data_IF_354594154278
#
_entry.id   IF_354594154278
#
_cell.length_a   1.000
_cell.length_b   1.000
_cell.length_c   1.000
_cell.angle_alpha   90.00
_cell.angle_beta   90.00
_cell.angle_gamma   90.00
#
_symmetry.space_group_name_H-M   'P 1'
#
loop_
_entity.id
_entity.type
_entity.pdbx_description
1 polymer ?
#
# COMPACT_ATOMS: atom_id res chain seq x y z
N UNK A 1 -15.95 1.02 -13.64
CA UNK A 1 -15.17 0.75 -15.38
C UNK A 1 -16.17 -0.27 -16.11
N UNK A 2 -16.61 0.23 -17.39
CA UNK A 2 -17.01 -0.59 -18.10
C UNK A 2 -16.73 -1.97 -18.40
N UNK A 3 -17.32 -2.96 -18.94
CA UNK A 3 -17.01 -4.34 -19.02
C UNK A 3 -15.70 -4.54 -20.06
N UNK A 4 -16.12 -3.34 -21.59
CA UNK A 4 -14.95 -3.77 -22.53
C UNK A 4 -13.85 -3.26 -21.85
N UNK A 5 -13.84 -2.16 -21.05
CA UNK A 5 -12.56 -1.86 -20.52
C UNK A 5 -11.94 -3.21 -19.44
N UNK A 6 -12.40 -3.42 -18.83
CA UNK A 6 -12.41 -4.40 -17.82
C UNK A 6 -11.86 -5.64 -18.86
N UNK A 7 -12.11 -6.37 -19.24
CA UNK A 7 -11.61 -6.88 -20.81
C UNK A 7 -11.01 -7.05 -21.20
N UNK A 8 -10.61 -5.82 -21.38
CA UNK A 8 -9.31 -4.96 -22.29
C UNK A 8 -8.03 -4.61 -21.31
N UNK A 9 -8.62 -4.51 -20.12
CA UNK A 9 -7.38 -4.73 -19.04
C UNK A 9 -7.10 -6.28 -18.27
N UNK A 10 -7.87 -7.40 -18.41
CA UNK A 10 -7.54 -8.25 -18.13
C UNK A 10 -6.73 -9.27 -18.84
N UNK A 11 -7.58 -9.09 -20.57
CA UNK A 11 -6.44 -9.73 -21.01
C UNK A 11 -5.12 -9.38 -21.45
N UNK A 12 -5.38 -7.39 -21.63
CA UNK A 12 -3.52 -7.17 -21.64
C UNK A 12 -2.92 -7.19 -20.92
N UNK A 13 -3.12 -7.63 -19.59
CA UNK A 13 -2.16 -7.80 -18.31
C UNK A 13 -1.86 -9.37 -18.87
N UNK A 14 -2.73 -10.16 -18.74
CA UNK A 14 -2.49 -11.73 -18.44
C UNK A 14 -1.77 -12.62 -19.90
N UNK A 15 -2.08 -12.00 -21.08
CA UNK A 15 -1.29 -12.60 -22.68
C UNK A 15 0.23 -12.02 -22.13
N UNK A 16 0.55 -11.05 -21.07
CA UNK A 16 2.37 -11.09 -21.22
C UNK A 16 2.69 -12.13 -20.28
N UNK A 17 1.65 -12.88 -19.79
CA UNK A 17 2.65 -14.54 -19.12
C UNK A 17 3.22 -14.48 -18.34
N UNK A 18 2.83 -13.23 -17.40
CA UNK A 18 4.19 -13.53 -16.32
C UNK A 18 3.76 -14.55 -15.12
N UNK A 19 4.61 -15.13 -14.76
CA UNK A 19 4.34 -16.06 -13.68
C UNK A 19 3.78 -15.96 -12.51
N UNK A 20 3.43 -14.97 -11.58
CA UNK A 20 2.27 -13.69 -11.55
C UNK A 20 2.13 -12.93 -11.35
N UNK A 21 0.90 -12.64 -11.97
CA UNK A 21 0.05 -11.10 -11.75
C UNK A 21 -0.86 -10.53 -10.97
N UNK A 22 -0.70 -9.72 -10.34
CA UNK A 22 -1.83 -9.20 -9.56
C UNK A 22 -2.56 -8.01 -10.14
N UNK A 23 -3.85 -8.03 -9.45
CA UNK A 23 -4.85 -7.05 -10.06
C UNK A 23 -5.17 -6.41 -7.82
N UNK A 24 -4.83 -5.34 -8.57
CA UNK A 24 -5.14 -4.11 -7.10
C UNK A 24 -6.29 -3.43 -7.28
N UNK A 25 -7.24 -3.63 -6.67
CA UNK A 25 -8.70 -2.57 -6.57
C UNK A 25 -8.37 -2.13 -5.46
N UNK A 26 -8.60 -0.12 -6.00
CA UNK A 26 -8.53 0.53 -5.39
C UNK A 26 -9.17 1.82 -6.12
N UNK A 27 -9.30 2.98 -5.02
CA UNK A 27 -9.64 4.00 -5.66
C UNK A 27 -10.90 4.30 -5.05
N UNK A 28 -11.27 5.67 -4.37
CA UNK A 28 -12.61 5.60 -4.07
C UNK A 28 -12.92 4.71 -3.22
N UNK A 29 -14.19 4.13 -3.32
CA UNK A 29 -14.55 2.92 -3.00
C UNK A 29 -15.05 1.51 -3.55
N UNK A 30 -14.28 0.89 -4.15
CA UNK A 30 -14.44 -0.31 -4.57
C UNK A 30 -16.11 -0.74 -4.57
N UNK A 31 -15.92 -1.49 -3.83
CA UNK A 31 -17.68 -2.36 -2.92
C UNK A 31 -18.56 -1.45 -3.86
N UNK A 32 -18.03 -0.32 -4.10
CA UNK A 32 -19.76 0.70 -5.02
C UNK A 32 -19.58 0.04 -6.27
N UNK A 33 -18.48 -0.39 -6.67
CA UNK A 33 -18.80 -1.51 -8.19
C UNK A 33 -19.80 -2.92 -8.10
N UNK A 34 -20.06 -3.17 -7.17
CA UNK A 34 -20.73 -4.26 -6.47
C UNK A 34 -20.04 -5.60 -6.95
N UNK A 35 -20.68 -6.16 -5.70
CA UNK A 35 -19.97 -8.12 -6.17
C UNK A 35 -19.82 -8.42 -7.35
N UNK A 36 -20.75 -8.55 -8.62
CA UNK A 36 -20.73 -8.88 -9.74
C UNK A 36 -20.06 -8.18 -10.28
N UNK A 37 -19.25 -7.25 -10.31
CA UNK A 37 -18.33 -6.91 -11.10
C UNK A 37 -17.31 -7.62 -10.90
N UNK A 38 -17.08 -7.81 -9.65
CA UNK A 38 -15.30 -8.75 -9.33
C UNK A 38 -15.95 -10.15 -9.58
N UNK A 39 -16.70 -10.39 -9.38
CA UNK A 39 -17.34 -12.15 -9.93
C UNK A 39 -16.94 -12.10 -11.52
N UNK A 40 -17.36 -11.32 -12.27
CA UNK A 40 -16.83 -10.73 -13.90
C UNK A 40 -15.83 -10.50 -14.37
N UNK A 41 -15.07 -9.82 -13.31
CA UNK A 41 -13.27 -9.56 -13.10
C UNK A 41 -12.63 -10.76 -13.24
N UNK A 42 -13.28 -11.91 -12.19
CA UNK A 42 -12.72 -13.43 -11.93
C UNK A 42 -12.42 -13.89 -13.04
N UNK A 43 -14.18 -14.12 -13.32
CA UNK A 43 -14.06 -14.90 -14.81
C UNK A 43 -13.25 -14.70 -15.78
N UNK A 44 -13.02 -12.89 -16.13
CA UNK A 44 -11.87 -13.11 -17.68
C UNK A 44 -11.05 -13.21 -17.30
N UNK A 45 -10.31 -13.29 -15.58
CA UNK A 45 -8.85 -13.61 -15.12
C UNK A 45 -8.51 -15.08 -15.56
N UNK A 46 -9.87 -15.87 -15.70
CA UNK A 46 -9.90 -17.22 -15.90
C UNK A 46 -9.99 -17.25 -17.01
N UNK A 47 -10.94 -16.66 -17.85
CA UNK A 47 -10.83 -16.62 -19.56
C UNK A 47 -9.09 -16.74 -19.88
N UNK A 48 -8.56 -15.50 -19.68
CA UNK A 48 -7.54 -14.85 -20.30
C UNK A 48 -5.84 -15.90 -19.28
N UNK A 49 -5.85 -16.28 -18.16
CA UNK A 49 -5.11 -17.21 -17.47
C UNK A 49 -4.43 -17.91 -18.42
N UNK A 50 -3.91 -18.50 -18.15
CA UNK A 50 -2.56 -19.62 -18.71
C UNK A 50 -2.33 -20.75 -17.64
N UNK A 51 -2.32 -21.92 -17.76
CA UNK A 51 -1.90 -22.68 -17.44
C UNK A 51 -0.67 -22.67 -16.50
N UNK A 52 -0.75 -22.38 -15.15
CA UNK A 52 0.68 -22.66 -14.04
C UNK A 52 0.88 -20.57 -14.14
N UNK A 53 0.15 -19.78 -14.45
CA UNK A 53 -0.15 -18.46 -14.43
C UNK A 53 -0.43 -18.34 -12.95
N UNK A 54 -0.19 -18.06 -11.95
CA UNK A 54 -0.59 -17.44 -10.59
C UNK A 54 -1.21 -16.20 -10.92
N UNK A 55 -2.69 -15.80 -10.68
CA UNK A 55 -3.33 -14.94 -10.33
C UNK A 55 -3.76 -14.52 -9.39
N UNK A 56 -3.55 -13.29 -8.79
CA UNK A 56 -3.96 -12.94 -7.19
C UNK A 56 -4.67 -11.48 -7.33
N UNK A 57 -5.37 -11.31 -6.54
CA UNK A 57 -6.02 -10.12 -6.32
C UNK A 57 -5.98 -9.72 -4.91
N UNK A 58 -5.57 -8.33 -4.89
CA UNK A 58 -5.91 -7.25 -3.76
C UNK A 58 -6.71 -6.13 -3.97
N UNK A 59 -7.48 -5.82 -2.80
CA UNK A 59 -8.55 -5.20 -2.70
C UNK A 59 -8.78 -4.25 -1.35
N UNK A 60 -8.37 -3.06 -1.28
CA UNK A 60 -8.54 -1.81 -0.36
C UNK A 60 -10.18 -1.75 -0.43
N UNK A 61 -10.61 -1.88 0.91
CA UNK A 61 -11.74 -1.07 1.15
C UNK A 61 -11.97 -0.40 2.30
N UNK A 62 -12.73 0.14 2.94
CA UNK A 62 -13.32 1.05 4.15
C UNK A 62 -14.28 -0.13 4.78
N UNK A 63 -14.71 -1.04 4.52
CA UNK A 63 -15.11 -2.37 5.06
C UNK A 63 -17.32 -1.69 5.24
N UNK A 64 -17.30 -0.53 5.11
CA UNK A 64 -18.73 -0.14 5.21
C UNK A 64 -19.77 -1.29 4.40
N UNK A 65 -19.71 -1.85 3.41
CA UNK A 65 -20.26 -2.78 2.06
C UNK A 65 -20.35 -4.03 2.25
N UNK A 66 -19.36 -4.30 3.22
CA UNK A 66 -18.96 -5.70 3.52
C UNK A 66 -20.05 -6.88 3.48
N UNK A 67 -20.28 -7.62 3.31
CA UNK A 67 -21.77 -8.77 3.72
C UNK A 67 -20.53 -10.19 3.34
N UNK A 68 -22.29 -10.93 3.78
CA UNK A 68 -21.90 -12.79 3.47
C UNK A 68 -21.16 -12.75 1.74
N UNK A 69 -22.06 -12.35 0.61
CA UNK A 69 -21.77 -12.24 -0.52
C UNK A 69 -19.90 -11.74 -1.52
N UNK A 70 -19.58 -10.80 -0.74
CA UNK A 70 -18.16 -10.37 -0.60
C UNK A 70 -17.54 -10.91 0.13
N UNK A 71 -17.84 -11.51 1.55
CA UNK A 71 -16.51 -12.70 2.06
C UNK A 71 -16.70 -14.13 1.13
N UNK A 72 -17.87 -14.70 0.76
CA UNK A 72 -17.51 -15.98 -0.27
C UNK A 72 -16.70 -15.76 -1.27
N UNK A 73 -17.05 -14.42 -2.14
CA UNK A 73 -16.09 -13.90 -3.24
C UNK A 73 -14.56 -14.02 -2.67
N UNK A 74 -14.17 -13.34 -1.83
CA UNK A 74 -12.96 -13.04 -1.25
C UNK A 74 -12.20 -14.31 -0.41
N UNK A 75 -13.08 -15.14 -0.14
CA UNK A 75 -12.11 -16.47 -0.01
C UNK A 75 -12.53 -17.07 -1.03
N UNK A 76 -13.44 -17.96 -2.18
CA UNK A 76 -13.30 -18.69 -2.81
C UNK A 76 -12.11 -18.30 -3.64
N UNK A 77 -11.83 -16.97 -3.85
CA UNK A 77 -10.88 -16.59 -4.88
C UNK A 77 -9.55 -15.92 -4.44
N UNK A 78 -9.56 -16.03 -2.94
CA UNK A 78 -8.26 -15.95 -2.14
C UNK A 78 -7.64 -14.33 -2.27
N UNK A 79 -8.78 -13.35 -2.32
CA UNK A 79 -8.29 -12.21 -2.45
C UNK A 79 -7.50 -11.74 -1.05
N UNK A 80 -6.90 -10.98 -1.25
CA UNK A 80 -6.17 -10.13 0.14
C UNK A 80 -6.45 -8.63 -0.01
N UNK A 81 -7.25 -8.62 1.67
CA UNK A 81 -7.79 -7.40 1.51
C UNK A 81 -7.15 -6.57 2.66
N UNK A 82 -6.92 -5.03 1.98
CA UNK A 82 -6.60 -4.04 2.76
C UNK A 82 -7.75 -3.27 3.47
N UNK A 83 -7.79 -3.91 4.90
CA UNK A 83 -9.12 -2.95 5.45
C UNK A 83 -8.59 -1.71 6.08
N UNK A 84 -9.40 -0.69 5.80
CA UNK A 84 -9.43 1.00 6.49
C UNK A 84 -9.31 0.56 7.74
N UNK A 85 -8.78 0.87 8.68
CA UNK A 85 -8.77 1.32 10.04
C UNK A 85 -7.52 1.65 10.65
N UNK A 86 -8.46 3.02 11.37
CA UNK A 86 -7.24 3.84 11.93
C UNK A 86 -6.56 4.10 13.46
N UNK A 87 -7.50 3.06 14.22
CA UNK A 87 -7.52 2.77 15.78
C UNK A 87 -8.57 2.40 16.25
N UNK A 88 -8.72 2.55 17.67
CA UNK A 88 -9.77 3.10 18.49
C UNK A 88 -11.18 3.73 17.42
N UNK A 89 -12.25 3.81 18.23
CA UNK A 89 -13.08 4.46 16.96
C UNK A 89 -12.83 5.79 17.35
N UNK A 90 -12.69 6.37 18.69
CA UNK A 90 -12.49 8.15 18.72
C UNK A 90 -11.34 8.62 17.56
N UNK A 91 -10.82 7.63 17.23
CA UNK A 91 -9.41 8.10 16.72
C UNK A 91 -10.29 8.22 14.65
N UNK A 92 -10.41 6.87 14.81
CA UNK A 92 -11.03 6.27 13.20
C UNK A 92 -12.06 7.31 12.82
N UNK A 93 -13.29 7.33 13.67
CA UNK A 93 -14.37 8.35 13.64
C UNK A 93 -14.29 9.75 13.31
N UNK A 94 -13.09 10.22 13.82
CA UNK A 94 -12.52 11.55 13.40
C UNK A 94 -12.16 11.75 11.69
N UNK A 95 -11.96 10.90 11.32
CA UNK A 95 -11.80 11.61 9.56
C UNK A 95 -12.53 10.37 9.16
N UNK A 96 -12.99 9.37 9.48
CA UNK A 96 -14.06 8.25 8.53
C UNK A 96 -15.29 8.57 9.05
N UNK A 97 -16.12 9.19 8.39
CA UNK A 97 -17.68 9.59 8.50
C UNK A 97 -18.33 9.14 6.94
N UNK A 98 -19.10 8.96 7.51
CA UNK A 98 -20.31 8.82 6.16
C UNK A 98 -20.69 10.09 5.70
N UNK A 99 -21.86 10.14 4.74
CA UNK A 99 -22.46 11.99 4.73
C UNK A 99 -23.11 12.07 5.11
N UNK A 100 -23.77 11.66 6.05
CA UNK A 100 -24.57 11.93 7.22
C UNK A 100 -23.49 12.66 8.83
N UNK A 101 -21.79 12.17 8.42
CA UNK A 101 -21.28 12.76 9.96
C UNK A 101 -21.26 11.62 10.80
N UNK A 102 -21.77 10.65 10.63
CA UNK A 102 -21.66 9.53 11.56
C UNK A 102 -20.33 8.60 11.19
N UNK A 103 -19.44 8.26 12.36
CA UNK A 103 -19.04 7.89 12.46
C UNK A 103 -18.78 6.51 11.37
N UNK A 104 -17.83 5.58 10.95
CA UNK A 104 -17.59 4.33 10.48
C UNK A 104 -17.30 3.13 10.92
N UNK A 105 -16.39 3.61 12.17
CA UNK A 105 -15.67 2.36 13.12
C UNK A 105 -16.81 1.22 13.16
N UNK A 106 -18.23 1.32 14.01
CA UNK A 106 -18.81 0.00 14.11
C UNK A 106 -18.77 -1.22 12.48
N UNK A 107 -18.64 -0.34 11.33
CA UNK A 107 -18.98 -0.75 10.42
C UNK A 107 -18.05 -1.71 9.45
N UNK A 108 -16.46 -0.56 9.94
CA UNK A 108 -15.27 -1.74 10.05
C UNK A 108 -14.57 -2.77 10.82
N UNK A 109 -14.74 -2.52 12.25
CA UNK A 109 -14.69 -4.00 12.94
C UNK A 109 -16.00 -4.90 12.82
N UNK A 110 -17.10 -4.80 12.32
CA UNK A 110 -17.64 -6.13 11.95
C UNK A 110 -17.52 -6.47 10.46
N UNK A 111 -16.80 -5.90 9.70
CA UNK A 111 -16.30 -6.43 8.18
C UNK A 111 -15.09 -7.24 9.01
N UNK A 112 -14.34 -6.93 9.79
CA UNK A 112 -13.41 -7.35 10.34
C UNK A 112 -13.47 -8.84 10.91
N UNK A 113 -14.98 -9.14 11.64
CA UNK A 113 -15.24 -10.17 12.38
C UNK A 113 -16.08 -10.93 11.65
N UNK A 114 -16.43 -10.46 10.37
CA UNK A 114 -17.11 -11.30 9.62
C UNK A 114 -16.27 -12.00 8.28
N UNK A 115 -15.25 -10.97 8.02
CA UNK A 115 -14.28 -11.62 7.30
C UNK A 115 -13.27 -13.04 8.00
N UNK A 116 -13.53 -12.64 9.49
CA UNK A 116 -11.87 -13.96 10.34
C UNK A 116 -13.63 -15.15 10.17
N UNK A 117 -14.31 -15.11 10.34
CA UNK A 117 -15.77 -15.89 10.53
C UNK A 117 -15.61 -16.66 8.82
N UNK A 118 -15.43 -15.80 7.73
CA UNK A 118 -15.22 -16.71 6.79
C UNK A 118 -13.77 -16.91 5.97
N UNK A 119 -12.69 -16.70 6.90
CA UNK A 119 -11.49 -17.23 6.68
C UNK A 119 -10.84 -16.24 5.39
N UNK A 120 -11.13 -15.36 5.28
CA UNK A 120 -10.62 -14.28 4.69
C UNK A 120 -9.30 -13.42 5.38
N UNK A 121 -8.60 -13.97 4.49
CA UNK A 121 -7.33 -12.90 4.48
C UNK A 121 -7.17 -11.56 4.70
N UNK A 122 -6.92 -10.43 5.93
CA UNK A 122 -6.61 -9.13 5.46
C UNK A 122 -6.02 -8.79 6.18
N UNK A 123 -5.03 -7.54 5.84
CA UNK A 123 -4.23 -6.62 6.71
C UNK A 123 -5.04 -4.92 6.70
N UNK A 124 -4.43 -4.63 7.96
CA UNK A 124 -4.90 -3.50 8.62
C UNK A 124 -4.07 -2.14 7.45
N UNK A 125 -4.98 -1.37 7.46
CA UNK A 125 -4.54 -0.07 7.10
C UNK A 125 -4.87 0.83 7.40
N UNK A 126 -4.04 1.69 8.14
CA UNK A 126 -4.10 2.89 8.96
C UNK A 126 -3.17 4.08 8.17
N UNK A 127 -4.25 5.34 8.32
CA UNK A 127 -3.39 6.37 8.34
C UNK A 127 -2.85 7.15 9.35
N UNK A 128 -1.53 7.67 8.82
CA UNK A 128 -1.04 8.08 10.39
C UNK A 128 -1.06 10.10 9.82
N UNK A 129 -1.45 10.56 10.72
CA UNK A 129 -1.76 12.47 10.60
C UNK A 129 -1.17 12.89 11.49
N UNK A 130 -1.56 14.28 11.48
CA UNK A 130 -0.84 15.48 12.96
C UNK A 130 -1.41 14.94 14.05
N UNK A 131 -2.82 14.30 14.27
CA UNK A 131 -3.58 14.66 15.62
C UNK A 131 -3.44 12.56 16.42
N UNK A 132 -2.67 11.48 15.21
CA UNK A 132 -2.47 10.11 15.65
C UNK A 132 -1.35 10.25 15.72
N UNK A 133 -0.08 10.79 15.41
CA UNK A 133 1.40 10.44 15.26
C UNK A 133 1.61 10.59 16.46
N UNK A 134 1.30 11.28 17.34
CA UNK A 134 1.95 10.41 18.85
C UNK A 134 1.72 9.16 19.28
N UNK A 135 1.03 8.64 18.76
CA UNK A 135 0.46 7.56 19.46
C UNK A 135 0.73 5.70 18.81
N UNK A 136 2.12 6.23 18.27
CA UNK A 136 2.99 5.07 17.71
C UNK A 136 2.68 3.60 18.36
N UNK A 137 3.33 3.54 19.35
CA UNK A 137 3.21 2.39 20.02
C UNK A 137 2.07 1.71 20.88
N UNK A 138 1.16 2.94 20.74
CA UNK A 138 0.17 2.39 21.69
C UNK A 138 -0.96 1.96 20.76
N UNK A 139 -1.24 2.71 19.35
CA UNK A 139 -1.62 1.97 18.07
C UNK A 139 -1.60 0.43 17.56
N UNK A 140 -0.34 0.06 17.59
CA UNK A 140 0.25 -1.13 17.37
C UNK A 140 -0.12 -2.24 18.39
N UNK A 141 0.04 -1.90 19.77
CA UNK A 141 -1.05 -2.44 20.46
C UNK A 141 -1.61 -2.59 20.56
N UNK A 142 -2.86 -1.73 19.95
CA UNK A 142 -4.58 -1.46 20.44
C UNK A 142 -4.72 -3.03 19.13
N UNK A 143 -3.74 -2.60 18.00
CA UNK A 143 -4.29 -3.84 16.81
C UNK A 143 -3.80 -5.09 17.34
N UNK A 144 -2.74 -5.04 18.36
CA UNK A 144 -2.35 -6.62 18.69
C UNK A 144 -3.25 -7.61 19.17
N UNK A 145 -3.82 -5.89 20.15
CA UNK A 145 -4.67 -6.76 21.56
C UNK A 145 -5.99 -7.32 20.56
N UNK A 146 -6.39 -6.39 19.60
CA UNK A 146 -7.88 -7.06 18.44
C UNK A 146 -7.45 -8.15 18.05
N UNK A 147 -6.21 -8.56 17.83
CA UNK A 147 -6.00 -9.72 17.00
C UNK A 147 -5.66 -9.28 15.34
N UNK A 148 -5.21 -8.25 15.28
CA UNK A 148 -5.22 -7.44 13.97
C UNK A 148 -3.14 -8.00 13.45
N UNK A 149 -2.79 -9.12 13.09
CA UNK A 149 -1.73 -9.36 13.01
C UNK A 149 -0.91 -8.58 11.66
N UNK A 150 -1.79 -8.31 10.99
CA UNK A 150 -0.51 -7.55 9.66
C UNK A 150 -1.30 -5.89 9.58
N UNK A 151 0.07 -4.50 9.74
CA UNK A 151 -0.63 -3.73 9.39
C UNK A 151 0.67 -3.22 8.65
N UNK A 152 -0.70 -2.08 7.96
CA UNK A 152 0.24 -1.22 7.32
C UNK A 152 -0.11 0.63 7.79
N UNK A 153 1.26 1.63 8.05
CA UNK A 153 0.89 2.83 8.42
C UNK A 153 1.31 3.77 7.64
N UNK A 154 0.05 4.30 6.96
CA UNK A 154 0.19 5.04 5.62
C UNK A 154 0.31 6.51 6.43
N UNK A 155 1.53 7.17 6.24
CA UNK A 155 1.51 9.08 6.17
C UNK A 155 1.02 9.36 5.53
N UNK A 156 0.13 10.67 6.11
CA UNK A 156 -0.99 11.64 5.34
C UNK A 156 -0.13 12.64 4.97
N UNK A 157 0.32 12.79 3.49
CA UNK A 157 1.35 13.89 3.16
C UNK A 157 0.70 14.27 1.62
N UNK A 158 -0.38 15.31 1.66
CA UNK A 158 -0.37 15.75 0.40
C UNK A 158 -0.17 17.05 0.43
N UNK A 159 0.11 17.89 -0.75
CA UNK A 159 0.73 19.27 -0.89
C UNK A 159 -1.08 19.90 -0.10
N UNK A 160 -0.34 20.81 0.79
CA UNK A 160 -1.32 22.08 1.30
C UNK A 160 -2.37 21.66 2.42
N UNK A 161 -2.53 20.44 2.52
CA UNK A 161 -3.75 19.54 3.81
C UNK A 161 -2.70 19.89 5.00
N UNK A 162 -3.61 20.26 6.23
CA UNK A 162 -4.11 20.97 7.10
C UNK A 162 -3.52 19.53 7.96
N UNK A 163 -3.55 18.54 7.51
CA UNK A 163 -4.27 17.27 8.10
C UNK A 163 -2.18 16.07 8.02
N UNK A 164 -0.96 16.71 7.21
CA UNK A 164 0.05 16.23 7.07
C UNK A 164 0.51 15.91 8.54
N UNK A 165 1.04 15.04 8.44
CA UNK A 165 2.54 13.93 9.96
C UNK A 165 3.70 15.70 9.52
N UNK A 166 3.57 16.04 10.69
CA UNK A 166 4.84 16.65 11.09
C UNK A 166 6.20 15.83 10.47
N UNK A 167 7.25 15.94 9.76
CA UNK A 167 8.39 14.84 10.21
C UNK A 167 8.76 14.75 10.81
N UNK A 168 9.42 15.26 11.91
CA UNK A 168 9.91 15.29 13.20
C UNK A 168 9.20 14.11 13.91
N UNK A 169 7.91 14.63 14.07
CA UNK A 169 6.59 13.81 14.89
C UNK A 169 6.71 11.97 14.11
N UNK A 170 6.10 12.08 12.71
CA UNK A 170 6.52 10.80 12.13
C UNK A 170 7.31 10.29 12.62
N UNK A 171 8.85 10.68 12.42
CA UNK A 171 10.29 10.21 12.79
C UNK A 171 9.94 9.39 14.33
N UNK A 172 9.49 10.28 15.50
CA UNK A 172 8.88 9.74 16.55
C UNK A 172 8.46 8.81 16.49
N UNK A 173 7.39 8.67 15.77
CA UNK A 173 6.32 7.71 15.87
C UNK A 173 6.45 6.33 14.98
N UNK A 174 7.67 6.18 14.14
CA UNK A 174 8.33 5.31 13.74
C UNK A 174 8.78 4.41 14.63
N UNK A 175 9.69 5.61 15.49
CA UNK A 175 10.82 4.77 16.33
C UNK A 175 10.35 4.49 17.49
N UNK A 176 9.10 4.85 18.05
CA UNK A 176 8.04 4.50 19.43
C UNK A 176 7.49 3.05 18.65
N UNK A 177 6.59 2.50 17.82
CA UNK A 177 6.50 1.77 16.70
C UNK A 177 7.03 1.17 16.99
N UNK A 178 8.43 0.67 16.63
CA UNK A 178 9.51 0.01 16.31
C UNK A 178 10.07 -0.76 17.68
N UNK A 179 10.04 0.41 18.33
CA UNK A 179 10.59 -0.22 19.84
C UNK A 179 9.93 -1.25 20.37
N UNK A 180 8.64 -0.83 20.03
CA UNK A 180 7.28 -1.84 20.90
C UNK A 180 7.69 -2.82 19.59
N UNK A 181 7.09 -2.81 18.63
CA UNK A 181 7.34 -4.10 17.83
C UNK A 181 8.48 -4.66 17.90
N UNK A 182 9.72 -4.55 18.22
CA UNK A 182 11.08 -5.19 18.01
C UNK A 182 11.47 -6.07 19.29
N UNK A 183 10.85 -5.40 20.10
CA UNK A 183 10.87 -5.99 21.46
C UNK A 183 9.48 -7.15 21.87
N UNK A 184 8.37 -6.59 21.46
CA UNK A 184 7.22 -7.65 22.11
C UNK A 184 5.93 -8.44 21.24
N UNK A 185 5.89 -7.72 19.89
CA UNK A 185 5.63 -8.21 18.78
C UNK A 185 5.64 -8.58 17.39
N UNK A 186 7.52 -9.00 17.73
CA UNK A 186 7.86 -9.42 16.96
C UNK A 186 7.69 -10.73 16.39
N UNK A 187 7.14 -11.03 15.52
CA UNK A 187 7.22 -12.38 15.18
C UNK A 187 5.12 -12.93 15.35
N UNK A 188 4.85 -11.82 15.85
CA UNK A 188 3.44 -12.29 16.16
C UNK A 188 3.25 -11.25 15.38
N UNK A 189 3.15 -10.00 15.35
CA UNK A 189 2.70 -8.87 14.36
C UNK A 189 3.57 -8.22 13.05
N UNK A 190 3.04 -8.54 12.21
CA UNK A 190 3.43 -8.09 10.81
C UNK A 190 3.36 -6.85 10.72
N UNK A 191 4.64 -5.85 10.67
CA UNK A 191 4.21 -4.02 10.11
C UNK A 191 5.14 -4.15 9.07
N UNK A 192 4.14 -3.98 7.78
CA UNK A 192 5.00 -3.68 6.81
C UNK A 192 6.19 -2.83 6.04
N UNK A 193 6.44 -1.85 7.13
CA UNK A 193 7.45 -0.89 6.79
C UNK A 193 8.41 -1.98 7.43
N UNK A 194 8.55 -2.02 8.55
CA UNK A 194 9.37 -2.88 9.45
C UNK A 194 10.02 -4.72 8.95
N UNK A 195 9.32 -5.11 8.50
CA UNK A 195 9.20 -6.53 8.17
C UNK A 195 10.05 -5.86 6.71
N UNK A 196 9.44 -5.26 5.81
CA UNK A 196 10.45 -5.00 4.81
C UNK A 196 11.81 -4.71 5.06
N UNK A 197 11.97 -3.90 5.81
CA UNK A 197 13.27 -3.20 6.29
C UNK A 197 14.37 -4.69 6.54
N UNK A 198 13.42 -5.57 7.38
CA UNK A 198 14.45 -7.04 8.17
C UNK A 198 14.28 -6.78 6.83
N UNK A 199 13.70 -7.19 5.57
CA UNK A 199 14.31 -8.68 4.76
C UNK A 199 15.33 -7.80 3.63
N UNK A 200 14.59 -6.43 3.38
CA UNK A 200 16.30 -6.09 2.87
C UNK A 200 17.58 -6.18 3.59
N UNK A 201 17.58 -6.29 5.01
CA UNK A 201 19.14 -6.60 5.59
C UNK A 201 19.02 -8.24 5.48
N UNK A 202 18.28 -9.43 5.09
CA UNK A 202 18.41 -10.27 4.68
C UNK A 202 18.99 -10.58 3.59
N UNK A 203 19.02 -9.79 1.98
CA UNK A 203 19.39 -9.52 1.72
C UNK A 203 17.98 -9.81 0.46
N UNK A 204 16.52 -9.44 0.86
CA UNK A 204 15.18 -9.79 -0.39
C UNK A 204 15.09 -8.59 -0.57
N UNK A 205 13.78 -8.55 -1.14
CA UNK A 205 13.17 -7.15 -1.61
C UNK A 205 12.81 -6.69 -0.36
N UNK A 206 12.44 -5.12 -0.22
CA UNK A 206 12.03 -4.63 0.58
C UNK A 206 10.14 -4.98 0.54
N UNK A 207 9.72 -5.29 -0.64
CA UNK A 207 8.26 -5.42 -1.13
C UNK A 207 7.78 -4.13 -1.07
N UNK A 208 8.15 -3.07 -0.65
CA UNK A 208 7.47 -1.60 -0.79
C UNK A 208 8.04 -0.82 -1.88
N UNK A 209 7.21 0.04 -2.90
CA UNK A 209 7.42 1.12 -3.48
C UNK A 209 8.42 1.96 -3.20
N UNK A 210 8.21 2.32 -1.98
CA UNK A 210 8.75 3.25 -0.98
C UNK A 210 10.20 3.51 -0.86
N UNK A 211 10.60 2.00 -0.60
CA UNK A 211 12.78 1.76 -0.58
C UNK A 211 12.62 1.19 -1.73
N UNK A 212 12.23 0.62 -2.79
CA UNK A 212 12.66 0.74 -4.05
C UNK A 212 13.42 1.61 -4.78
N UNK A 213 14.14 1.33 -5.67
CA UNK A 213 15.21 1.93 -6.26
C UNK A 213 14.59 2.91 -7.49
N UNK A 214 13.44 2.65 -8.10
CA UNK A 214 12.25 2.71 -9.13
C UNK A 214 10.96 2.40 -8.72
N UNK A 215 10.08 3.80 -9.63
CA UNK A 215 8.64 3.40 -9.36
C UNK A 215 8.19 3.07 -10.66
N UNK A 216 8.41 1.63 -10.67
CA UNK A 216 8.09 1.00 -11.50
C UNK A 216 7.48 -0.28 -11.31
N UNK A 217 6.85 -0.31 -9.83
CA UNK A 217 6.27 -1.76 -9.57
C UNK A 217 4.74 -2.03 -10.29
N UNK A 218 3.86 -1.28 -10.75
CA UNK A 218 2.71 -1.19 -11.13
C UNK A 218 2.56 -0.15 -12.09
N UNK A 219 1.09 0.12 -12.37
CA UNK A 219 0.49 0.86 -13.92
C UNK A 219 -0.87 1.01 -13.12
N UNK A 220 -1.64 2.05 -13.26
CA UNK A 220 -3.26 2.70 -12.73
C UNK A 220 -3.46 2.64 -14.28
N UNK A 221 -4.95 2.06 -14.03
CA UNK A 221 -6.09 1.96 -15.12
C UNK A 221 -7.24 2.21 -14.66
N UNK A 222 -7.89 3.68 -14.78
CA UNK A 222 -8.93 4.41 -14.06
C UNK A 222 -10.11 3.45 -14.64
N UNK A 223 -11.57 3.63 -14.39
CA UNK A 223 -12.39 3.31 -14.83
C UNK A 223 -13.06 4.00 -16.08
N UNK A 224 -12.44 4.54 -16.66
CA UNK A 224 -12.53 4.96 -18.23
C UNK A 224 -11.34 4.64 -18.70
N UNK A 225 -10.74 3.80 -18.27
CA UNK A 225 -9.60 3.06 -19.07
C UNK A 225 -8.66 3.86 -19.57
N UNK A 226 -7.97 5.29 -18.76
CA UNK A 226 -7.06 6.30 -18.65
C UNK A 226 -5.63 5.09 -18.38
N UNK A 227 -4.63 5.06 -18.13
CA UNK A 227 -3.57 5.01 -17.91
C UNK A 227 -2.28 5.66 -17.31
N UNK A 228 -2.35 5.58 -16.13
CA UNK A 228 -0.96 6.39 -15.30
C UNK A 228 0.01 5.25 -14.47
N UNK A 229 0.95 6.31 -14.12
CA UNK A 229 1.79 5.22 -13.22
C UNK A 229 1.69 4.89 -11.92
N UNK A 230 1.18 5.66 -10.99
CA UNK A 230 0.74 5.30 -9.84
C UNK A 230 -0.57 6.06 -9.59
N UNK A 231 -1.31 5.34 -9.05
CA UNK A 231 -2.72 6.13 -7.90
C UNK A 231 -2.35 7.56 -7.41
N UNK A 232 -1.55 7.83 -7.13
CA UNK A 232 -0.95 9.07 -6.35
C UNK A 232 -0.79 10.31 -7.69
N UNK A 233 -0.87 9.94 -8.69
CA UNK A 233 -0.40 10.64 -10.36
C UNK A 233 -1.40 10.64 -11.23
N UNK A 234 -2.94 10.79 -10.93
CA UNK A 234 -3.58 10.44 -11.50
C UNK A 234 -4.22 11.41 -11.67
N UNK A 235 -3.11 12.66 -12.69
CA UNK A 235 -3.38 13.64 -13.52
C UNK A 235 -3.29 14.00 -14.75
N UNK A 236 -3.88 14.89 -15.61
CA UNK A 236 -3.97 14.96 -16.71
C UNK A 236 -2.61 15.23 -17.15
N UNK A 237 -1.54 15.86 -16.64
CA UNK A 237 -0.37 15.40 -16.96
C UNK A 237 0.34 14.50 -17.16
N UNK A 238 0.02 13.36 -16.37
CA UNK A 238 0.75 12.09 -16.20
C UNK A 238 0.07 11.27 -16.85
N UNK A 239 -0.99 11.17 -17.61
CA UNK A 239 -1.84 10.59 -18.27
C UNK A 239 -0.77 9.48 -19.41
N UNK A 240 -0.50 8.03 -19.71
CA UNK A 240 0.04 7.39 -20.41
C UNK A 240 -0.51 7.49 -21.73
N UNK A 241 -2.01 7.07 -21.81
CA UNK A 241 -2.83 6.83 -22.81
C UNK A 241 -4.12 6.07 -22.57
N UNK A 242 -4.58 5.22 -23.51
CA UNK A 242 -6.13 4.81 -22.97
C UNK A 242 -5.95 3.31 -23.53
N UNK A 243 -6.23 2.24 -22.76
CA UNK A 243 -6.61 1.18 -22.80
C UNK A 243 -6.92 0.57 -24.18
N UNK A 244 -8.17 0.96 -24.43
CA UNK A 244 -9.10 1.17 -25.70
C UNK A 244 -8.13 1.29 -26.80
N UNK A 245 -7.09 2.39 -26.91
CA UNK A 245 -6.79 3.03 -27.76
C UNK A 245 -5.18 2.03 -28.31
N UNK A 246 -4.54 1.64 -27.24
CA UNK A 246 -3.36 1.03 -27.23
C UNK A 246 -3.23 -0.07 -26.20
N UNK A 247 -1.98 -1.22 -26.65
CA UNK A 247 -1.55 -2.35 -25.78
C UNK A 247 -1.49 -2.00 -24.33
N UNK A 248 -1.64 -2.40 -23.47
CA UNK A 248 -1.53 -1.81 -21.96
C UNK A 248 0.36 -2.00 -21.67
N UNK A 249 0.87 -3.21 -22.45
CA UNK A 249 2.58 -3.08 -22.24
C UNK A 249 3.18 -2.09 -23.06
N UNK A 250 2.12 -1.53 -23.75
CA UNK A 250 3.41 -0.54 -24.93
C UNK A 250 3.34 1.17 -23.94
N UNK A 251 2.37 1.10 -23.06
CA UNK A 251 2.59 2.08 -22.42
C UNK A 251 3.90 2.15 -20.96
N UNK A 252 4.48 0.89 -20.98
CA UNK A 252 5.59 0.96 -20.28
C UNK A 252 7.06 1.20 -20.81
N UNK A 253 6.70 1.11 -22.40
CA UNK A 253 7.72 1.49 -22.82
C UNK A 253 8.02 2.66 -23.28
N UNK A 254 7.11 3.46 -23.25
CA UNK A 254 6.99 5.58 -23.43
C UNK A 254 8.28 6.14 -22.74
N UNK A 255 8.69 6.98 -23.44
CA UNK A 255 9.45 8.15 -22.48
C UNK A 255 9.43 8.21 -21.24
N UNK A 256 7.99 9.09 -21.03
CA UNK A 256 7.36 9.91 -20.07
C UNK A 256 7.04 8.29 -19.35
N UNK A 257 6.98 7.19 -19.04
CA UNK A 257 6.94 6.22 -18.41
C UNK A 257 8.34 6.26 -17.62
N UNK A 258 9.44 5.82 -18.77
CA UNK A 258 10.36 5.44 -18.29
C UNK A 258 11.07 6.62 -17.40
N UNK A 259 10.99 8.10 -17.84
CA UNK A 259 11.25 9.34 -17.26
C UNK A 259 10.91 9.37 -15.82
N UNK A 260 9.59 9.02 -15.58
CA UNK A 260 9.09 9.19 -14.08
C UNK A 260 9.69 7.84 -13.48
N UNK A 261 10.00 6.79 -13.99
CA UNK A 261 10.60 5.61 -13.40
C UNK A 261 11.71 5.89 -12.67
N UNK A 262 12.55 6.56 -13.27
CA UNK A 262 13.96 6.75 -13.10
C UNK A 262 14.04 8.04 -12.23
N UNK A 263 13.15 8.73 -12.34
CA UNK A 263 12.96 10.26 -11.54
C UNK A 263 13.54 9.85 -10.18
N UNK A 264 12.79 8.95 -9.50
CA UNK A 264 13.40 8.54 -7.93
C UNK A 264 15.41 8.95 -7.24
N UNK A 265 15.83 7.83 -8.64
CA UNK A 265 17.56 8.11 -8.60
C UNK A 265 17.80 9.14 -8.67
N UNK A 266 17.25 10.47 -9.17
CA UNK A 266 18.13 11.76 -9.61
C UNK A 266 18.06 13.03 -8.62
N UNK A 267 17.14 12.61 -7.19
CA UNK A 267 17.54 13.75 -6.14
C UNK A 267 18.97 14.09 -6.04
N UNK A 268 19.52 14.84 -6.20
CA UNK A 268 21.34 15.43 -5.97
C UNK A 268 20.97 15.95 -4.43
N UNK A 269 20.22 15.90 -3.47
CA UNK A 269 20.40 16.59 -2.14
C UNK A 269 21.05 14.86 -1.72
N UNK A 270 20.06 13.66 -2.00
CA UNK A 270 20.85 12.39 -1.64
C UNK A 270 22.00 11.48 -2.03
N UNK A 271 22.73 12.43 -2.67
CA UNK A 271 24.30 12.01 -2.91
C UNK A 271 24.77 12.13 -1.43
N UNK A 272 25.88 11.24 -1.48
CA UNK A 272 26.56 11.11 0.27
C UNK A 272 25.71 11.04 1.58
N UNK A 273 24.17 10.81 0.92
CA UNK A 273 23.45 10.46 2.63
C UNK A 273 23.74 8.86 2.64
N UNK A 274 23.89 8.71 4.10
CA UNK A 274 24.21 7.25 4.39
C UNK A 274 23.32 5.95 3.99
N UNK A 275 22.19 6.52 4.11
CA UNK A 275 20.69 6.21 3.79
C UNK A 275 20.05 5.97 2.15
N UNK A 276 20.75 6.40 1.46
CA UNK A 276 20.81 6.26 0.41
C UNK A 276 20.20 4.91 -0.30
N UNK A 277 20.77 3.82 0.06
CA UNK A 277 20.39 2.13 -0.78
C UNK A 277 18.83 1.65 -0.16
N UNK A 278 18.68 2.23 1.23
CA UNK A 278 17.62 1.85 1.98
C UNK A 278 16.62 2.65 1.51
N UNK A 279 16.92 4.03 1.57
CA UNK A 279 15.33 5.21 1.40
C UNK A 279 15.04 5.44 -0.18
N UNK A 280 16.51 5.43 -1.15
CA UNK A 280 15.77 5.57 -2.52
C UNK A 280 15.27 7.39 -3.23
N UNK A 281 15.14 8.05 -1.50
CA UNK A 281 14.82 9.54 -1.44
C UNK A 281 13.73 9.17 -1.62
N UNK A 282 12.86 8.21 -0.87
CA UNK A 282 11.79 8.09 -0.23
C UNK A 282 10.47 7.95 -1.34
N UNK A 283 9.21 8.19 -1.20
CA UNK A 283 7.85 7.99 -2.49
C UNK A 283 8.39 9.72 -3.11
N UNK A 284 7.63 9.10 -4.48
CA UNK A 284 7.64 10.47 -5.39
C UNK A 284 6.51 11.90 -5.04
N UNK A 285 5.27 11.11 -4.72
CA UNK A 285 4.16 12.06 -4.34
C UNK A 285 4.46 12.93 -2.95
N UNK A 286 5.58 12.25 -1.82
CA UNK A 286 5.65 12.80 -0.57
C UNK A 286 6.86 13.85 -0.75
N UNK A 287 7.45 13.65 -1.75
CA UNK A 287 8.39 15.20 -2.39
C UNK A 287 7.43 16.67 -3.12
N UNK A 288 6.36 16.04 -3.50
CA UNK A 288 5.48 17.18 -4.35
C UNK A 288 4.77 18.34 -2.62
N UNK A 289 4.81 17.33 -1.20
CA UNK A 289 4.28 18.06 -0.35
C UNK A 289 5.18 19.17 0.40
N UNK A 290 6.46 18.70 -0.27
CA UNK A 290 7.32 19.92 0.49
C UNK A 290 8.29 20.78 -0.75
N UNK A 291 8.01 20.88 -2.36
CA UNK A 291 8.85 20.95 -3.17
C UNK A 291 8.66 20.43 -4.66
N UNK A 292 9.29 20.11 -5.43
CA UNK A 292 9.33 19.35 -6.66
C UNK A 292 9.82 17.81 -6.86
N UNK A 293 9.45 16.98 -7.80
CA UNK A 293 9.75 15.84 -8.00
C UNK A 293 11.65 15.63 -7.69
N UNK A 294 12.52 16.68 -8.03
CA UNK A 294 13.56 16.64 -7.69
C UNK A 294 14.49 16.84 -6.26
N UNK A 295 13.17 17.68 -5.43
CA UNK A 295 13.51 17.40 -4.17
C UNK A 295 13.42 15.88 -3.10
N UNK A 296 14.24 15.89 -1.93
CA UNK A 296 13.94 14.81 -0.84
C UNK A 296 12.44 15.28 -0.63
N UNK A 297 12.22 13.37 -0.62
CA UNK A 297 10.55 13.52 -0.23
C UNK A 297 10.65 14.49 1.34
N UNK A 298 9.02 15.42 1.65
CA UNK A 298 8.99 15.57 2.84
C UNK A 298 9.65 14.76 4.42
N UNK A 299 8.94 13.39 4.43
CA UNK A 299 9.41 12.83 5.56
C UNK A 299 10.75 12.17 4.99
N UNK A 300 11.93 13.29 4.79
CA UNK A 300 13.60 12.59 4.92
C UNK A 300 14.10 12.66 6.35
N UNK A 301 13.87 14.17 7.11
CA UNK A 301 13.94 14.19 8.81
C UNK A 301 13.34 12.94 9.13
N UNK A 302 12.25 12.31 9.20
CA UNK A 302 11.56 11.22 9.78
C UNK A 302 12.66 10.21 9.26
N UNK A 303 12.69 9.52 7.79
CA UNK A 303 13.71 8.35 7.29
C UNK A 303 15.14 8.67 7.89
N UNK A 304 15.81 9.43 8.14
CA UNK A 304 16.83 9.82 8.87
C UNK A 304 16.68 9.00 10.06
N UNK A 305 15.58 9.70 11.12
CA UNK A 305 15.73 9.99 12.58
C UNK A 305 15.87 8.11 12.44
N UNK A 306 14.76 7.75 12.27
CA UNK A 306 14.09 6.33 12.03
C UNK A 306 15.54 5.30 11.56
N UNK A 307 16.04 5.30 10.54
CA UNK A 307 17.17 4.50 9.77
C UNK A 307 18.23 4.15 10.94
N UNK A 308 18.69 5.69 11.56
CA UNK A 308 19.71 5.63 12.58
C UNK A 308 19.26 4.72 13.68
N UNK A 309 18.49 4.96 13.98
CA UNK A 309 17.36 4.38 15.51
C UNK A 309 17.37 2.58 15.16
N UNK A 310 16.65 2.50 14.03
CA UNK A 310 16.25 1.18 13.53
C UNK A 310 17.01 0.54 13.81
N UNK A 311 18.47 0.58 12.59
CA UNK A 311 19.39 -0.08 12.00
C UNK A 311 20.56 -0.92 13.16
N UNK A 312 20.74 -0.65 14.35
CA UNK A 312 21.53 -1.80 15.21
C UNK A 312 20.75 -2.80 15.70
N UNK A 313 19.20 -2.67 15.61
CA UNK A 313 18.29 -3.37 16.07
C UNK A 313 17.69 -4.50 14.97
N UNK A 314 17.61 -3.56 13.67
CA UNK A 314 17.37 -4.98 12.49
C UNK A 314 18.58 -5.49 11.93
N UNK A 315 19.95 -5.42 12.26
CA UNK A 315 20.98 -6.36 12.18
C UNK A 315 20.81 -7.36 13.02
N UNK A 316 20.53 -7.21 14.20
CA UNK A 316 20.38 -8.17 15.31
C UNK A 316 19.07 -9.06 15.15
N UNK A 317 17.86 -8.89 14.90
CA UNK A 317 16.79 -9.50 14.64
C UNK A 317 17.07 -10.17 13.20
N UNK A 318 18.14 -9.72 11.95
CA UNK A 318 18.05 -10.48 10.57
C UNK A 318 18.84 -12.01 10.89
N UNK A 319 19.70 -11.66 11.76
CA UNK A 319 20.64 -13.03 12.15
C UNK A 319 19.72 -13.83 13.15
N UNK A 320 19.08 -13.08 13.82
CA UNK A 320 17.99 -14.58 14.60
C UNK A 320 17.06 -14.94 13.64
N UNK A 321 16.70 -14.35 12.76
CA UNK A 321 15.67 -14.55 11.75
C UNK A 321 16.40 -15.66 10.64
N UNK A 322 17.61 -15.32 10.49
CA UNK A 322 18.58 -16.04 9.55
C UNK A 322 18.77 -17.78 10.05
N UNK A 323 19.12 -17.82 11.94
CA UNK A 323 19.61 -19.00 12.36
C UNK A 323 17.87 -19.88 12.16
N UNK A 324 16.55 -18.89 12.15
CA UNK A 324 15.39 -19.84 12.19
C UNK A 324 14.61 -20.74 10.69
N UNK A 325 15.71 -20.00 9.66
CA UNK A 325 15.01 -20.35 8.11
C UNK A 325 16.69 -21.59 8.06
N UNK A 326 17.70 -21.36 8.57
CA UNK A 326 18.67 -22.94 8.26
C UNK A 326 18.09 -24.01 9.58
#
# INVERSE_FOLDING_TARGET
MAEPILERVAQGLLENRFPETVFAWQGGEPTLAGVDFFRKAVELEQRFGAPGQVVGNAFQTNGVLIDDDWCRLFRDYKFLIGLSIDGPQEIHDKYRVNKAGRGAWDKAMAAAELMRRYGVEFNILSVVNRDNVGLGSDLLRWFADQGFNYVQFIPCVEPGSPHNVPPEDYGRFLCDTFDYWSREAFGKVFVRDFDGLLAMRMGDPAGLCTYGPRCNAYIVVEHNGDVYHCDFFVYDEWKLGNVMEAPLASFLETPKYKRFAYQKSKVTACRGCPWRSTCHGGCQKDRLAGGTLSDPTALCPAYKQFFAHATPRLATLAKRAARRRA
#
